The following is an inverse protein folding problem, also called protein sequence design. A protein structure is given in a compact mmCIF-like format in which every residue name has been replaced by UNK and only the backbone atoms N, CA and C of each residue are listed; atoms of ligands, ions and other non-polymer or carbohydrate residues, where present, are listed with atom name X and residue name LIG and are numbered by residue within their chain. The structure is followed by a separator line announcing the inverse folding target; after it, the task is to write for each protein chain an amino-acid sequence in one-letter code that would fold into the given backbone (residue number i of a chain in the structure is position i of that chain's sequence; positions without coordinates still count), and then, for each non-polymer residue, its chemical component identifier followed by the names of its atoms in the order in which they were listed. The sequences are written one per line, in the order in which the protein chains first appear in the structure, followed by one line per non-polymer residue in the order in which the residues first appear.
data_IF_976833112938
#
_entry.id   IF_976833112938
#
_cell.length_a   1.000
_cell.length_b   1.000
_cell.length_c   1.000
_cell.angle_alpha   90.00
_cell.angle_beta   90.00
_cell.angle_gamma   90.00
#
_symmetry.space_group_name_H-M   'P 1'
#
loop_
_entity.id
_entity.type
_entity.pdbx_description
1 polymer ?
#
# COMPACT_ATOMS: atom_id res chain seq x y z
N UNK A 1 21.65 -1.25 39.07
CA UNK A 1 20.78 -2.43 39.90
C UNK A 1 19.35 -1.81 40.01
N UNK A 2 18.14 -2.31 39.19
CA UNK A 2 17.30 -2.45 40.08
C UNK A 2 16.29 -2.89 38.88
N UNK A 3 16.04 -4.56 39.00
CA UNK A 3 15.38 -5.41 37.97
C UNK A 3 13.72 -5.00 38.34
N UNK A 4 13.45 -5.12 36.96
CA UNK A 4 11.99 -5.05 36.66
C UNK A 4 11.48 -6.58 36.30
N UNK A 5 10.32 -7.12 37.47
CA UNK A 5 9.55 -8.35 37.41
C UNK A 5 8.96 -7.84 36.61
N UNK A 6 8.53 -9.18 35.28
CA UNK A 6 8.20 -9.53 34.17
C UNK A 6 6.32 -9.83 34.90
N UNK A 7 5.30 -9.78 34.79
CA UNK A 7 4.03 -9.59 34.92
C UNK A 7 3.65 -10.77 34.15
N UNK A 8 3.49 -12.33 34.52
CA UNK A 8 2.40 -13.39 34.22
C UNK A 8 1.10 -12.50 33.68
N UNK A 9 0.74 -12.80 32.83
CA UNK A 9 -0.46 -12.22 31.88
C UNK A 9 -1.19 -13.80 32.25
N UNK A 10 -2.03 -14.34 33.11
CA UNK A 10 -2.42 -15.53 32.83
C UNK A 10 -3.93 -15.33 32.74
N UNK A 11 -4.06 -15.45 30.73
CA UNK A 11 -5.46 -15.76 30.27
C UNK A 11 -6.41 -16.68 31.26
N UNK A 12 -7.26 -16.29 32.05
CA UNK A 12 -8.29 -16.99 32.69
C UNK A 12 -9.14 -17.43 31.43
N UNK A 13 -9.33 -18.42 31.04
CA UNK A 13 -10.27 -19.07 30.21
C UNK A 13 -11.64 -19.06 31.36
N UNK A 14 -12.67 -18.83 30.81
CA UNK A 14 -14.11 -19.08 32.01
C UNK A 14 -14.28 -20.34 31.80
N UNK A 15 -14.77 -21.20 32.91
CA UNK A 15 -15.22 -22.37 32.67
C UNK A 15 -16.80 -22.73 31.83
N UNK A 16 -16.83 -23.37 31.15
CA UNK A 16 -17.58 -23.90 30.67
C UNK A 16 -18.73 -24.16 30.98
N UNK A 17 -19.47 -23.39 31.08
CA UNK A 17 -21.11 -23.43 32.08
C UNK A 17 -21.33 -24.67 30.87
N UNK A 18 -21.84 -25.76 31.11
CA UNK A 18 -22.95 -26.85 30.68
C UNK A 18 -23.84 -26.45 30.53
N UNK A 19 -24.53 -25.96 29.00
CA UNK A 19 -25.99 -25.63 29.10
C UNK A 19 -26.53 -27.24 29.11
N UNK A 20 -27.28 -27.83 29.59
CA UNK A 20 -28.24 -28.60 29.84
C UNK A 20 -29.12 -28.30 29.05
N UNK A 21 -29.28 -28.41 28.18
CA UNK A 21 -30.41 -28.21 27.68
C UNK A 21 -31.63 -29.47 27.54
N UNK A 22 -32.11 -29.50 28.17
CA UNK A 22 -33.14 -30.92 28.20
C UNK A 22 -34.55 -30.44 27.00
N UNK A 23 -34.18 -31.01 26.07
CA UNK A 23 -35.21 -31.02 25.21
C UNK A 23 -36.31 -32.69 25.37
N UNK A 24 -37.32 -32.30 26.35
CA UNK A 24 -38.16 -32.87 26.42
C UNK A 24 -39.54 -32.75 25.53
N UNK A 25 -39.78 -33.45 24.21
CA UNK A 25 -40.70 -33.19 23.56
C UNK A 25 -41.39 -32.47 22.28
N UNK A 26 -41.29 -33.10 21.52
CA UNK A 26 -42.28 -32.85 20.15
C UNK A 26 -41.84 -31.66 19.26
N UNK A 27 -41.52 -31.63 18.40
CA UNK A 27 -41.49 -30.99 17.06
C UNK A 27 -40.56 -29.72 17.57
N UNK A 28 -39.49 -30.19 16.65
CA UNK A 28 -38.50 -29.16 16.10
C UNK A 28 -39.17 -28.76 14.51
N UNK A 29 -39.50 -27.61 14.93
CA UNK A 29 -40.25 -27.04 13.42
C UNK A 29 -38.66 -26.12 12.58
N UNK A 30 -38.22 -26.94 11.42
CA UNK A 30 -36.50 -25.99 11.22
C UNK A 30 -37.43 -24.65 11.14
N UNK A 31 -38.19 -24.01 10.73
CA UNK A 31 -38.25 -23.25 10.50
C UNK A 31 -38.32 -21.87 12.13
N UNK A 32 -38.13 -22.43 12.66
CA UNK A 32 -38.21 -22.01 14.58
C UNK A 32 -36.41 -21.67 14.77
N UNK A 33 -35.58 -22.51 13.87
CA UNK A 33 -33.95 -22.48 14.26
C UNK A 33 -33.60 -21.50 13.50
N UNK A 34 -34.38 -21.41 12.41
CA UNK A 34 -34.13 -20.06 11.34
C UNK A 34 -34.40 -18.37 11.53
N UNK A 35 -35.47 -18.91 12.46
CA UNK A 35 -35.91 -17.29 12.80
C UNK A 35 -35.25 -16.87 14.79
N UNK A 36 -34.89 -17.84 14.98
CA UNK A 36 -33.95 -17.51 16.23
C UNK A 36 -33.01 -15.89 16.15
N UNK A 37 -33.14 -14.95 16.67
CA UNK A 37 -32.25 -13.75 16.27
C UNK A 37 -31.21 -13.68 16.85
N UNK A 38 -30.41 -14.43 17.44
CA UNK A 38 -29.16 -15.00 17.60
C UNK A 38 -28.52 -16.19 16.60
N UNK A 39 -29.16 -16.80 15.98
CA UNK A 39 -28.73 -17.52 14.74
C UNK A 39 -28.74 -16.39 13.75
N UNK A 40 -29.83 -15.86 13.49
CA UNK A 40 -29.93 -14.72 12.05
C UNK A 40 -28.72 -13.39 12.13
N UNK A 41 -28.76 -13.22 13.76
CA UNK A 41 -27.58 -12.12 14.31
C UNK A 41 -26.20 -12.45 13.79
N UNK A 42 -25.90 -14.05 14.01
CA UNK A 42 -24.79 -14.85 13.31
C UNK A 42 -24.60 -14.78 12.28
N UNK A 43 -25.48 -14.94 11.52
CA UNK A 43 -25.16 -15.21 9.77
C UNK A 43 -25.32 -13.32 9.12
N UNK A 44 -26.05 -12.82 9.81
CA UNK A 44 -25.68 -11.50 9.52
C UNK A 44 -24.38 -11.07 9.80
N UNK A 45 -23.63 -11.48 11.20
CA UNK A 45 -22.21 -11.25 11.47
C UNK A 45 -21.63 -11.95 10.66
N UNK A 46 -21.70 -12.76 10.21
CA UNK A 46 -20.48 -14.06 9.03
C UNK A 46 -20.60 -13.24 7.68
N UNK A 47 -22.04 -12.77 7.36
CA UNK A 47 -22.09 -12.35 6.07
C UNK A 47 -21.37 -10.68 5.72
N UNK A 48 -21.86 -9.91 7.04
CA UNK A 48 -20.80 -9.20 7.28
C UNK A 48 -18.93 -9.08 6.80
N UNK A 49 -18.65 -10.47 7.51
CA UNK A 49 -17.65 -10.71 7.72
C UNK A 49 -16.86 -10.83 6.76
N UNK A 50 -17.80 -11.64 5.70
CA UNK A 50 -17.82 -12.41 4.25
C UNK A 50 -17.09 -11.37 3.35
N UNK A 51 -18.11 -10.03 2.80
CA UNK A 51 -17.95 -9.01 2.05
C UNK A 51 -16.84 -8.35 2.70
N UNK A 52 -16.59 -7.63 3.77
CA UNK A 52 -14.95 -7.13 4.49
C UNK A 52 -13.69 -7.63 4.48
N UNK A 53 -13.93 -9.27 4.07
CA UNK A 53 -12.60 -9.64 3.51
C UNK A 53 -12.50 -9.72 2.54
N UNK A 54 -13.30 -9.82 1.61
CA UNK A 54 -13.08 -9.43 -0.44
C UNK A 54 -12.93 -8.11 -0.85
N UNK A 55 -13.24 -7.01 -0.01
CA UNK A 55 -13.11 -5.75 0.49
C UNK A 55 -11.67 -5.02 0.93
N UNK A 56 -11.52 -6.14 1.96
CA UNK A 56 -9.79 -5.14 1.88
C UNK A 56 -8.98 -5.97 0.99
N UNK A 57 -8.67 -6.84 -0.08
CA UNK A 57 -8.00 -6.93 -1.57
C UNK A 57 -8.29 -5.46 -2.17
N UNK A 58 -9.59 -5.22 -2.33
CA UNK A 58 -9.99 -4.16 -3.99
C UNK A 58 -9.55 -2.86 -2.90
N UNK A 59 -9.78 -2.77 -1.90
CA UNK A 59 -9.10 -1.61 -1.21
C UNK A 59 -7.71 -1.01 -0.90
N UNK A 60 -7.09 -2.33 -1.10
CA UNK A 60 -5.67 -2.74 -0.77
C UNK A 60 -5.22 -2.14 -2.54
N UNK A 61 -5.77 -2.82 -3.57
CA UNK A 61 -5.56 -2.46 -5.12
C UNK A 61 -5.79 -0.99 -5.39
N UNK A 62 -6.76 -0.43 -4.60
CA UNK A 62 -7.78 0.85 -5.39
C UNK A 62 -6.15 1.86 -4.47
N UNK A 63 -5.76 1.36 -3.08
CA UNK A 63 -4.83 2.40 -2.25
C UNK A 63 -3.35 2.06 -3.06
N UNK A 64 -2.81 1.23 -3.76
CA UNK A 64 -2.05 0.75 -4.35
C UNK A 64 -2.01 1.83 -5.87
N UNK A 65 -2.88 2.06 -6.60
CA UNK A 65 -3.10 2.22 -7.94
C UNK A 65 -3.34 4.11 -7.33
N UNK A 66 -3.98 4.16 -6.58
CA UNK A 66 -3.75 5.33 -6.28
C UNK A 66 -2.11 6.58 -5.99
N UNK A 67 -1.52 5.71 -4.78
CA UNK A 67 -0.04 6.17 -4.76
C UNK A 67 0.56 5.74 -5.99
N UNK A 68 0.69 4.84 -6.93
CA UNK A 68 1.38 5.22 -7.95
C UNK A 68 0.75 5.90 -8.82
N UNK A 69 0.04 6.69 -9.42
CA UNK A 69 -0.50 7.57 -9.89
C UNK A 69 0.17 8.90 -9.33
N UNK A 70 0.34 9.09 -7.49
CA UNK A 70 0.81 9.99 -7.09
C UNK A 70 2.26 10.25 -7.37
N UNK A 71 3.48 9.06 -7.68
CA UNK A 71 4.77 8.67 -7.44
C UNK A 71 4.88 9.47 -9.09
N UNK A 72 4.14 8.30 -10.26
CA UNK A 72 4.04 8.92 -11.56
C UNK A 72 4.22 10.51 -11.53
N UNK A 73 2.89 11.07 -10.61
CA UNK A 73 3.09 12.58 -11.17
C UNK A 73 4.16 13.65 -10.97
N UNK A 74 5.12 13.00 -9.45
CA UNK A 74 6.07 13.07 -9.12
C UNK A 74 7.41 13.23 -9.75
N UNK A 75 7.27 12.12 -10.22
CA UNK A 75 8.86 11.79 -11.77
C UNK A 75 8.74 12.24 -12.29
N UNK A 76 7.22 12.88 -13.26
CA UNK A 76 7.34 13.92 -14.59
C UNK A 76 7.31 14.95 -13.95
N UNK A 77 7.28 15.54 -12.74
CA UNK A 77 7.34 16.64 -12.51
C UNK A 77 8.72 16.90 -12.00
N UNK A 78 9.41 15.80 -11.33
CA UNK A 78 11.55 16.59 -11.43
C UNK A 78 11.53 16.07 -13.02
N UNK A 79 11.31 15.12 -13.88
CA UNK A 79 11.80 15.38 -14.95
C UNK A 79 11.43 16.69 -15.38
N UNK A 80 10.72 17.32 -15.89
CA UNK A 80 10.01 18.59 -16.15
C UNK A 80 11.13 19.69 -15.37
N UNK A 81 11.03 19.75 -14.27
CA UNK A 81 11.59 20.82 -13.53
C UNK A 81 13.38 21.30 -13.78
N UNK A 82 13.96 19.33 -14.14
CA UNK A 82 15.38 19.58 -14.89
C UNK A 82 15.28 19.74 -15.98
N UNK A 83 14.82 19.46 -16.69
CA UNK A 83 14.21 20.05 -18.39
C UNK A 83 14.34 21.66 -18.57
N UNK A 84 13.81 21.98 -17.48
CA UNK A 84 13.29 23.89 -17.44
C UNK A 84 14.77 24.66 -17.00
N UNK A 85 15.38 23.52 -16.02
CA UNK A 85 16.81 24.15 -15.16
C UNK A 85 17.63 23.71 -16.04
N UNK A 86 17.92 22.93 -17.36
CA UNK A 86 18.73 22.90 -18.23
C UNK A 86 18.61 23.98 -19.11
N UNK A 87 17.57 24.36 -19.53
CA UNK A 87 17.03 25.36 -20.57
C UNK A 87 17.73 26.87 -19.91
N UNK A 88 17.99 26.68 -18.88
CA UNK A 88 18.34 28.12 -18.07
C UNK A 88 19.90 28.83 -18.76
N UNK A 89 20.07 29.91 -19.11
CA UNK A 89 21.23 30.00 -19.23
C UNK A 89 21.80 30.41 -18.39
N UNK A 90 23.30 29.70 -17.57
CA UNK A 90 24.09 29.90 -16.30
C UNK A 90 24.66 30.89 -16.69
N UNK A 91 24.80 32.15 -15.71
CA UNK A 91 25.87 32.71 -15.68
C UNK A 91 27.39 32.81 -15.55
N UNK A 92 28.44 32.92 -16.56
CA UNK A 92 29.82 32.80 -16.16
C UNK A 92 30.28 33.80 -15.47
N UNK A 93 31.44 33.50 -14.56
CA UNK A 93 31.88 34.61 -13.77
C UNK A 93 32.70 35.85 -14.75
N UNK A 94 33.07 35.41 -15.90
CA UNK A 94 33.26 36.42 -17.21
C UNK A 94 31.88 37.85 -17.08
N UNK A 95 30.76 37.57 -16.82
CA UNK A 95 29.59 38.54 -17.40
C UNK A 95 29.29 39.35 -16.07
N UNK A 96 30.26 38.69 -15.32
CA UNK A 96 30.45 39.44 -13.80
C UNK A 96 31.11 40.56 -13.26
N UNK A 97 32.31 40.73 -14.36
CA UNK A 97 33.74 41.95 -14.49
C UNK A 97 33.53 42.98 -15.43
N UNK A 98 31.98 43.20 -16.23
CA UNK A 98 32.19 44.37 -16.67
C UNK A 98 32.59 45.54 -15.58
N UNK A 99 33.72 45.95 -15.89
CA UNK A 99 34.39 46.77 -15.07
C UNK A 99 33.29 48.32 -15.44
N UNK A 100 33.30 48.86 -14.33
CA UNK A 100 32.68 50.46 -14.35
C UNK A 100 33.45 51.63 -14.92
N UNK A 101 34.24 51.08 -15.68
CA UNK A 101 35.04 52.29 -16.78
C UNK A 101 34.98 52.46 -18.00
N UNK A 102 33.74 53.36 -18.44
CA UNK A 102 33.41 53.76 -19.35
C UNK A 102 31.73 53.83 -20.01
N UNK A 103 31.04 54.60 -19.18
CA UNK A 103 29.84 55.15 -19.94
C UNK A 103 29.76 56.28 -19.34
N UNK A 104 30.04 57.47 -19.01
CA UNK A 104 29.13 58.78 -19.40
C UNK A 104 29.17 58.88 -21.30
N UNK A 105 28.22 58.35 -21.18
CA UNK A 105 27.53 59.44 -22.43
C UNK A 105 25.92 59.57 -21.87
N UNK A 106 25.88 61.13 -21.43
CA UNK A 106 24.21 61.27 -21.29
C UNK A 106 23.12 60.80 -22.48
N UNK A 107 21.93 59.74 -22.57
CA UNK A 107 21.25 60.09 -23.70
C UNK A 107 20.06 58.68 -23.87
N UNK A 108 20.47 57.80 -23.46
CA UNK A 108 20.33 56.43 -24.14
C UNK A 108 20.15 55.72 -22.20
N UNK A 109 18.50 55.75 -21.83
CA UNK A 109 18.00 55.01 -21.03
C UNK A 109 17.85 53.68 -21.99
N UNK A 110 18.61 52.79 -21.96
CA UNK A 110 18.44 51.61 -22.06
C UNK A 110 17.93 50.85 -20.94
N UNK A 111 16.69 50.27 -21.20
CA UNK A 111 15.36 49.41 -20.33
C UNK A 111 17.41 48.15 -20.08
N UNK A 112 18.36 48.09 -19.23
CA UNK A 112 18.62 47.11 -18.94
C UNK A 112 17.89 46.25 -18.32
N UNK A 113 17.67 45.17 -19.24
CA UNK A 113 16.59 44.51 -18.40
C UNK A 113 17.39 43.70 -17.19
N UNK A 114 16.81 44.06 -15.91
CA UNK A 114 17.39 43.26 -14.58
C UNK A 114 17.25 42.01 -14.76
N UNK A 115 18.17 41.48 -15.12
CA UNK A 115 18.51 40.38 -15.14
C UNK A 115 18.12 39.58 -14.03
N UNK A 116 16.54 38.58 -14.35
CA UNK A 116 16.15 38.04 -13.37
C UNK A 116 16.79 37.03 -12.79
N UNK A 117 17.24 36.91 -11.43
CA UNK A 117 18.61 36.50 -11.07
C UNK A 117 18.01 34.71 -11.27
N UNK A 118 18.94 34.29 -11.70
CA UNK A 118 18.99 32.50 -11.67
C UNK A 118 18.48 31.48 -11.35
N UNK A 119 18.20 32.31 -9.71
CA UNK A 119 17.90 31.64 -8.37
C UNK A 119 16.12 31.60 -8.54
N UNK A 120 15.65 32.92 -8.56
CA UNK A 120 14.51 33.19 -8.97
C UNK A 120 14.01 32.27 -9.85
N UNK A 121 14.45 31.92 -11.25
CA UNK A 121 14.02 31.16 -12.34
C UNK A 121 14.01 30.15 -11.47
N UNK A 122 15.29 29.17 -10.62
CA UNK A 122 14.98 28.32 -10.96
C UNK A 122 13.80 27.65 -9.59
N UNK A 123 13.76 28.65 -8.82
CA UNK A 123 12.48 28.43 -7.71
C UNK A 123 11.08 28.77 -8.27
N UNK A 124 10.92 29.06 -9.56
CA UNK A 124 9.60 29.75 -10.15
C UNK A 124 9.93 28.45 -11.21
N UNK A 125 10.72 27.52 -11.61
CA UNK A 125 10.50 26.41 -12.54
C UNK A 125 9.89 24.98 -11.17
N UNK A 126 10.43 25.39 -9.80
CA UNK A 126 10.24 24.29 -8.56
C UNK A 126 8.52 24.65 -8.36
N UNK A 127 8.49 25.07 -8.11
CA UNK A 127 7.07 26.29 -7.81
C UNK A 127 5.83 25.38 -8.93
N UNK A 128 6.06 25.57 -10.08
CA UNK A 128 4.81 25.17 -11.39
C UNK A 128 5.35 23.83 -11.62
N UNK A 129 6.68 23.12 -10.89
CA UNK A 129 6.42 21.46 -11.46
C UNK A 129 6.03 20.95 -9.79
N UNK A 130 7.12 20.69 -9.35
CA UNK A 130 6.54 20.19 -8.36
C UNK A 130 6.18 20.51 -7.13
N UNK A 131 6.06 21.77 -6.65
CA UNK A 131 5.25 22.20 -5.59
C UNK A 131 4.25 22.20 -6.30
N UNK A 132 3.46 22.45 -7.90
CA UNK A 132 2.54 22.96 -8.26
C UNK A 132 0.93 21.55 -8.27
N UNK A 133 2.14 20.75 -7.90
CA UNK A 133 0.79 19.07 -7.86
C UNK A 133 -0.09 18.62 -6.67
N UNK A 134 -1.14 19.10 -7.14
CA UNK A 134 -2.48 18.83 -5.61
C UNK A 134 -2.20 17.99 -4.38
N UNK A 135 -1.70 16.75 -4.62
CA UNK A 135 -1.30 16.40 -3.29
C UNK A 135 -0.31 17.08 -2.43
N UNK A 136 0.80 17.83 -2.97
CA UNK A 136 2.40 18.00 -2.13
C UNK A 136 1.88 18.95 -1.49
N UNK A 137 0.48 20.27 -1.83
CA UNK A 137 0.22 21.36 -1.05
C UNK A 137 -0.68 20.68 0.39
N UNK A 138 -1.31 19.28 -0.06
CA UNK A 138 -2.19 18.75 0.92
C UNK A 138 -1.21 18.29 1.88
N UNK A 139 -0.38 17.61 1.42
CA UNK A 139 0.18 17.25 2.87
C UNK A 139 1.41 17.19 3.53
N UNK A 140 2.53 18.03 2.63
CA UNK A 140 3.42 18.93 3.04
C UNK A 140 3.27 20.27 3.56
N UNK A 141 3.12 20.39 4.66
CA UNK A 141 3.08 21.98 5.30
C UNK A 141 4.29 22.72 4.96
N UNK A 142 5.17 22.55 3.72
CA UNK A 142 6.79 23.08 3.89
C UNK A 142 6.85 24.24 2.87
N UNK A 143 8.21 24.78 3.21
CA UNK A 143 8.01 25.99 2.49
C UNK A 143 9.02 25.38 1.04
N UNK A 144 9.04 26.07 0.18
CA UNK A 144 9.56 25.71 -0.91
C UNK A 144 11.16 25.46 -1.31
N UNK A 145 12.07 26.01 -0.06
CA UNK A 145 12.96 25.92 0.44
C UNK A 145 13.95 24.76 1.18
N UNK A 146 12.68 24.31 1.91
CA UNK A 146 12.80 23.17 2.83
C UNK A 146 12.19 22.28 1.85
N UNK A 147 11.33 22.03 1.31
CA UNK A 147 10.96 20.95 0.20
C UNK A 147 12.01 20.59 -0.86
N UNK A 148 12.88 21.65 -1.72
CA UNK A 148 13.95 21.08 -2.62
C UNK A 148 14.76 20.89 -1.41
N UNK A 149 15.78 21.48 -0.04
CA UNK A 149 16.42 21.06 0.48
C UNK A 149 16.07 19.51 0.93
N UNK A 150 15.19 18.97 0.94
CA UNK A 150 14.69 17.59 1.60
C UNK A 150 14.95 16.75 0.02
N UNK A 151 14.23 16.74 -1.24
CA UNK A 151 14.41 16.51 -2.31
C UNK A 151 16.25 16.70 -2.92
N UNK A 152 16.01 17.62 -3.25
CA UNK A 152 17.50 17.90 -4.19
C UNK A 152 18.55 17.92 -3.52
N UNK A 153 18.80 18.32 -1.64
CA UNK A 153 19.56 17.63 -1.05
C UNK A 153 20.14 19.50 -0.66
N UNK A 154 20.69 19.44 0.84
CA UNK A 154 20.53 20.41 1.29
C UNK A 154 21.82 21.53 0.86
N UNK A 155 22.75 20.84 0.89
CA UNK A 155 24.01 21.39 0.09
C UNK A 155 23.33 21.58 -1.41
N UNK A 156 22.84 21.66 -2.11
CA UNK A 156 21.68 22.13 -3.01
C UNK A 156 21.55 23.03 -2.79
N UNK A 157 20.19 23.36 -1.88
CA UNK A 157 19.52 24.09 -1.34
C UNK A 157 19.92 25.39 -0.75
N UNK A 158 21.10 25.24 0.04
CA UNK A 158 22.47 26.27 0.61
C UNK A 158 22.70 26.73 -0.29
N UNK A 159 23.60 26.52 -1.18
CA UNK A 159 24.04 26.78 -2.64
C UNK A 159 23.24 27.87 -3.27
N UNK A 160 22.15 27.26 -3.47
CA UNK A 160 20.81 28.15 -4.50
C UNK A 160 20.35 29.49 -3.32
N UNK A 161 20.44 29.10 -2.62
CA UNK A 161 19.88 30.44 -1.15
C UNK A 161 21.23 31.53 -1.15
N UNK A 162 22.54 30.91 -1.42
CA UNK A 162 23.32 31.97 -1.19
C UNK A 162 23.81 32.53 -2.40
N UNK A 163 23.68 32.21 -3.60
CA UNK A 163 24.28 32.87 -5.04
C UNK A 163 22.68 33.53 -5.91
N UNK A 164 22.76 34.77 -6.01
CA UNK A 164 21.59 35.25 -7.22
C UNK A 164 22.05 34.80 -8.70
N UNK A 165 22.92 34.38 -8.58
CA UNK A 165 23.33 33.90 -9.88
C UNK A 165 23.16 31.89 -10.21
N UNK A 166 23.03 31.98 -11.21
CA UNK A 166 23.19 30.14 -11.49
C UNK A 166 24.21 30.26 -12.35
N UNK A 167 25.43 29.69 -11.03
CA UNK A 167 26.42 29.11 -11.55
C UNK A 167 26.45 27.58 -12.52
N UNK A 168 27.11 27.36 -13.40
CA UNK A 168 27.04 26.15 -14.26
C UNK A 168 27.52 24.38 -13.81
N UNK A 169 28.29 25.08 -12.39
CA UNK A 169 28.06 23.53 -11.49
C UNK A 169 26.70 23.83 -10.58
N UNK A 170 26.14 24.87 -10.29
CA UNK A 170 24.87 24.34 -9.51
C UNK A 170 24.16 23.73 -10.32
N UNK A 171 23.65 24.24 -11.83
CA UNK A 171 22.99 23.95 -12.65
C UNK A 171 22.87 22.64 -12.93
N UNK A 172 24.39 22.52 -13.17
CA UNK A 172 24.85 20.57 -13.26
C UNK A 172 24.27 19.81 -12.44
N UNK A 173 24.28 20.38 -11.11
CA UNK A 173 24.17 19.62 -9.84
C UNK A 173 22.41 19.60 -9.62
N UNK A 174 21.85 20.74 -10.04
CA UNK A 174 20.30 20.59 -9.90
C UNK A 174 19.97 19.43 -10.61
N UNK A 175 20.14 19.33 -11.81
CA UNK A 175 19.73 18.76 -12.86
C UNK A 175 19.68 17.14 -12.86
N UNK A 176 21.20 16.43 -12.07
CA UNK A 176 21.88 14.93 -12.07
C UNK A 176 20.84 15.28 -10.17
N UNK A 177 21.02 16.01 -9.89
CA UNK A 177 19.75 15.13 -8.63
C UNK A 177 17.99 15.38 -8.89
N UNK A 178 18.17 16.16 -9.76
CA UNK A 178 16.31 16.06 -10.18
C UNK A 178 15.92 14.70 -10.86
N UNK A 179 17.42 14.42 -11.46
CA UNK A 179 17.05 13.10 -12.12
C UNK A 179 17.03 11.87 -11.96
N UNK A 180 17.49 12.06 -10.30
CA UNK A 180 17.60 10.78 -9.30
C UNK A 180 16.82 10.63 -8.81
N UNK A 181 15.72 12.21 -8.20
CA UNK A 181 14.73 11.76 -7.70
C UNK A 181 13.64 11.49 -8.65
N UNK A 182 13.64 11.57 -9.62
CA UNK A 182 12.95 10.79 -11.18
C UNK A 182 13.16 9.17 -10.92
N UNK A 183 14.28 8.81 -11.03
CA UNK A 183 14.60 7.75 -11.53
C UNK A 183 14.05 7.10 -9.97
N UNK A 184 14.38 7.68 -8.68
CA UNK A 184 13.47 6.87 -7.34
C UNK A 184 12.42 6.75 -7.96
N UNK A 185 11.63 7.68 -8.17
CA UNK A 185 9.72 7.89 -7.99
C UNK A 185 9.30 6.49 -9.14
N UNK A 186 10.25 6.48 -10.38
CA UNK A 186 10.13 5.47 -11.22
C UNK A 186 10.36 3.76 -10.99
N UNK A 187 11.38 3.55 -9.90
CA UNK A 187 11.81 2.61 -9.15
C UNK A 187 10.25 2.11 -8.19
N UNK A 188 9.95 3.25 -7.31
CA UNK A 188 8.47 3.33 -6.48
C UNK A 188 7.93 3.01 -7.18
N UNK A 189 7.38 3.41 -8.17
CA UNK A 189 6.15 2.83 -9.22
C UNK A 189 6.21 1.74 -9.62
N UNK A 190 7.30 1.38 -9.86
CA UNK A 190 7.38 -0.05 -10.74
C UNK A 190 7.52 -0.95 -9.26
N UNK A 191 7.97 -0.96 -8.13
CA UNK A 191 7.53 -1.57 -6.60
C UNK A 191 6.00 -1.62 -6.47
N UNK A 192 5.83 -0.41 -6.80
CA UNK A 192 3.88 -0.49 -6.64
C UNK A 192 3.54 -1.54 -7.88
N UNK A 193 3.54 -1.52 -8.64
CA UNK A 193 3.06 -2.31 -10.05
C UNK A 193 3.43 -3.90 -9.22
N UNK A 194 4.13 -4.18 -9.03
CA UNK A 194 4.82 -5.84 -8.29
C UNK A 194 3.88 -5.54 -6.93
N UNK A 195 3.35 -4.85 -6.27
CA UNK A 195 2.69 -5.30 -5.17
C UNK A 195 0.95 -5.41 -5.81
N UNK A 196 0.85 -4.74 -6.82
CA UNK A 196 -0.68 -4.67 -7.33
C UNK A 196 -0.63 -6.01 -7.88
N UNK A 197 0.12 -6.64 -8.64
CA UNK A 197 0.30 -7.82 -9.49
C UNK A 197 0.22 -9.38 -8.25
N UNK A 198 0.76 -8.54 -7.10
CA UNK A 198 1.05 -9.76 -5.79
C UNK A 198 -0.52 -10.29 -5.60
N UNK A 199 -1.29 -8.58 -5.14
CA UNK A 199 -2.69 -8.56 -4.77
C UNK A 199 -3.62 -9.21 -5.39
N UNK A 200 -3.37 -9.09 -6.96
CA UNK A 200 -4.72 -9.65 -7.86
C UNK A 200 -4.27 -11.06 -8.00
N UNK A 201 -2.98 -11.67 -8.10
CA UNK A 201 -2.44 -13.36 -7.96
C UNK A 201 -3.43 -13.86 -6.30
N UNK A 202 -2.98 -13.36 -5.63
CA UNK A 202 -3.47 -13.80 -4.12
C UNK A 202 -5.15 -13.63 -4.40
N UNK A 203 -5.32 -12.63 -4.72
CA UNK A 203 -6.94 -12.41 -4.80
C UNK A 203 -8.07 -13.29 -5.57
N UNK A 204 -7.01 -13.65 -6.90
CA UNK A 204 -7.86 -14.60 -7.77
C UNK A 204 -7.66 -16.02 -6.95
N UNK A 205 -6.62 -16.35 -6.42
CA UNK A 205 -6.30 -17.83 -5.55
C UNK A 205 -7.74 -17.94 -4.51
N UNK A 206 -7.64 -16.78 -3.96
CA UNK A 206 -8.74 -16.65 -2.55
C UNK A 206 -10.02 -17.46 -3.15
N UNK A 207 -10.17 -16.16 -4.35
CA UNK A 207 -11.51 -16.46 -4.88
C UNK A 207 -12.11 -17.85 -5.28
N UNK A 208 -10.83 -18.54 -6.02
CA UNK A 208 -11.17 -19.60 -6.89
C UNK A 208 -11.16 -20.80 -5.51
N UNK A 209 -10.94 -21.25 -4.21
CA UNK A 209 -10.52 -21.68 -3.13
C UNK A 209 -12.35 -21.70 -3.39
N UNK A 210 -12.71 -20.49 -2.71
CA UNK A 210 -14.53 -19.96 -2.35
C UNK A 210 -15.32 -20.52 -3.60
N UNK A 211 -14.91 -20.13 -4.60
CA UNK A 211 -15.78 -20.59 -5.47
C UNK A 211 -15.65 -22.35 -5.68
N UNK A 212 -14.65 -23.39 -5.09
CA UNK A 212 -14.10 -24.67 -5.46
C UNK A 212 -15.17 -25.23 -4.00
N UNK A 213 -15.27 -24.15 -2.92
CA UNK A 213 -15.43 -24.69 -1.61
C UNK A 213 -16.75 -24.57 -1.71
N UNK A 214 -18.01 -23.33 -2.13
CA UNK A 214 -19.13 -23.83 -2.58
C UNK A 214 -19.50 -24.55 -3.57
N UNK A 215 -18.96 -24.70 -4.66
CA UNK A 215 -19.72 -26.10 -5.40
C UNK A 215 -19.53 -27.44 -4.33
N UNK A 216 -18.31 -27.87 -3.64
CA UNK A 216 -18.62 -28.78 -2.43
C UNK A 216 -19.74 -29.27 -2.03
N UNK A 217 -19.88 -27.94 -1.03
CA UNK A 217 -21.14 -27.78 0.02
C UNK A 217 -22.42 -27.97 -0.82
N UNK A 218 -22.61 -27.36 -2.02
CA UNK A 218 -23.51 -27.18 -3.03
C UNK A 218 -23.95 -28.70 -3.53
N UNK A 219 -22.83 -29.51 -3.76
CA UNK A 219 -23.20 -30.76 -4.10
C UNK A 219 -23.23 -32.03 -2.85
N UNK A 220 -23.09 -31.81 -1.83
CA UNK A 220 -23.20 -32.02 -0.43
C UNK A 220 -24.73 -31.93 -0.45
N UNK A 221 -25.39 -30.93 -0.44
CA UNK A 221 -26.71 -30.53 0.20
C UNK A 221 -27.66 -31.03 -1.01
N UNK A 222 -27.62 -31.56 -2.29
CA UNK A 222 -28.54 -32.27 -3.08
C UNK A 222 -28.51 -33.83 -2.72
N UNK A 223 -27.41 -34.48 -2.15
CA UNK A 223 -27.37 -35.63 -1.86
C UNK A 223 -28.53 -36.29 -0.98
N UNK A 224 -29.04 -37.69 -0.59
CA UNK A 224 -30.07 -38.15 0.51
C UNK A 224 -29.56 -39.56 0.36
N UNK A 225 -29.01 -40.64 1.22
CA UNK A 225 -29.41 -41.72 1.17
C UNK A 225 -27.86 -42.25 1.34
N UNK A 226 -27.83 -43.66 1.10
CA UNK A 226 -26.31 -44.37 1.23
C UNK A 226 -25.46 -43.93 0.34
N UNK A 227 -25.76 -43.53 -0.66
CA UNK A 227 -24.82 -42.89 -1.33
C UNK A 227 -24.02 -41.00 -0.36
N UNK A 228 -25.00 -40.61 0.39
CA UNK A 228 -24.51 -39.49 0.80
C UNK A 228 -23.60 -39.87 1.85
N UNK A 229 -22.77 -40.67 2.93
CA UNK A 229 -22.00 -41.00 3.33
C UNK A 229 -20.43 -41.01 2.91
N UNK A 230 -20.52 -41.86 1.36
CA UNK A 230 -19.30 -41.55 0.83
C UNK A 230 -18.73 -40.40 0.13
N UNK A 231 -20.30 -39.38 -0.17
CA UNK A 231 -19.74 -38.10 -0.91
C UNK A 231 -19.69 -36.76 0.07
N UNK A 232 -19.94 -37.32 1.64
CA UNK A 232 -19.45 -36.81 2.66
C UNK A 232 -18.12 -36.75 3.15
N UNK A 233 -17.41 -37.98 2.90
CA UNK A 233 -16.22 -38.45 3.26
C UNK A 233 -15.09 -37.17 1.78
N UNK A 234 -15.77 -37.83 0.62
CA UNK A 234 -15.21 -37.44 -0.66
C UNK A 234 -14.89 -35.74 -0.06
N UNK A 235 -16.24 -34.80 0.31
CA UNK A 235 -16.12 -33.41 0.52
C UNK A 235 -15.01 -33.14 1.65
N UNK A 236 -15.28 -34.03 2.66
CA UNK A 236 -14.52 -33.58 3.15
C UNK A 236 -12.87 -33.39 3.31
N UNK A 237 -12.57 -34.64 2.64
CA UNK A 237 -10.97 -34.42 2.32
C UNK A 237 -10.96 -33.17 1.59
N UNK A 238 -11.72 -33.32 0.59
CA UNK A 238 -11.51 -31.67 -0.46
C UNK A 238 -11.59 -29.98 0.18
N UNK A 239 -12.30 -30.57 1.53
CA UNK A 239 -12.73 -29.59 2.22
C UNK A 239 -11.03 -29.26 2.97
N UNK A 240 -10.33 -30.31 3.46
CA UNK A 240 -9.20 -30.31 3.69
C UNK A 240 -7.90 -29.78 2.76
N UNK A 241 -7.59 -30.45 1.75
CA UNK A 241 -6.99 -29.92 0.85
C UNK A 241 -7.06 -28.72 0.08
N UNK A 242 -8.42 -27.71 0.10
CA UNK A 242 -8.81 -26.36 0.35
C UNK A 242 -7.85 -25.36 1.42
N UNK A 243 -8.42 -25.89 2.77
CA UNK A 243 -7.68 -25.50 3.55
C UNK A 243 -6.09 -25.39 3.68
N UNK A 244 -5.19 -26.40 3.31
CA UNK A 244 -3.94 -26.71 2.76
C UNK A 244 -3.22 -25.47 2.07
N UNK A 245 -4.36 -25.56 0.63
CA UNK A 245 -4.25 -24.67 -0.21
C UNK A 245 -4.24 -23.04 0.10
N UNK A 246 -5.03 -22.48 0.83
CA UNK A 246 -4.89 -21.49 1.84
C UNK A 246 -3.62 -20.96 2.67
N UNK A 247 -3.16 -22.17 3.17
CA UNK A 247 -1.94 -22.06 4.08
C UNK A 247 -1.07 -22.08 3.03
N UNK A 248 -0.96 -22.70 2.19
CA UNK A 248 0.32 -22.32 1.21
C UNK A 248 0.56 -20.42 0.43
N UNK A 249 -0.90 -20.00 0.70
CA UNK A 249 -0.94 -18.83 -0.19
C UNK A 249 -0.42 -17.53 0.78
N UNK A 250 -0.61 -18.23 2.09
CA UNK A 250 -0.56 -17.55 3.26
C UNK A 250 0.82 -17.77 3.25
N UNK A 251 1.66 -18.41 3.28
CA UNK A 251 3.39 -18.93 3.49
C UNK A 251 3.81 -17.69 1.85
N UNK A 252 3.18 -18.13 1.34
CA UNK A 252 4.02 -17.16 -0.28
C UNK A 252 3.83 -15.84 -0.14
N UNK A 253 2.35 -15.50 0.89
CA UNK A 253 2.24 -14.14 1.51
C UNK A 253 3.25 -13.51 2.20
N UNK A 254 3.20 -14.11 3.34
CA UNK A 254 4.56 -14.09 4.71
C UNK A 254 5.33 -13.73 3.44
N UNK A 255 6.39 -14.92 2.70
CA UNK A 255 7.80 -14.59 2.04
C UNK A 255 8.00 -13.43 1.50
N UNK A 256 6.66 -12.97 0.85
CA UNK A 256 6.71 -11.32 0.00
C UNK A 256 6.73 -10.48 0.41
N UNK A 257 6.10 -10.65 1.85
CA UNK A 257 6.26 -9.46 3.28
C UNK A 257 7.74 -9.15 3.69
N UNK A 258 8.38 -10.62 3.74
CA UNK A 258 9.81 -10.25 4.38
C UNK A 258 10.90 -9.99 3.21
N UNK A 259 11.10 -9.72 1.99
CA UNK A 259 11.59 -9.12 1.38
C UNK A 259 10.75 -7.88 0.04
N UNK A 260 11.60 -6.63 0.12
CA UNK A 260 11.46 -5.25 -0.20
C UNK A 260 11.34 -6.03 -2.19
N UNK A 261 10.53 -5.46 -2.82
CA UNK A 261 10.41 -5.75 -4.39
C UNK A 261 11.63 -5.42 -5.27
N UNK A 262 11.84 -6.55 -6.15
CA UNK A 262 13.04 -6.34 -6.69
C UNK A 262 13.61 -4.77 -7.33
N UNK A 263 12.61 -4.04 -7.70
CA UNK A 263 13.19 -2.74 -8.74
C UNK A 263 13.47 -1.55 -7.01
N UNK A 264 12.92 -1.62 -6.10
CA UNK A 264 13.45 -1.19 -5.11
C UNK A 264 14.85 -1.55 -4.66
N UNK A 265 15.36 -2.65 -4.57
CA UNK A 265 16.45 -3.59 -4.15
C UNK A 265 17.75 -3.11 -5.57
N UNK A 266 17.47 -2.71 -6.78
CA UNK A 266 18.31 -1.88 -7.85
C UNK A 266 18.57 -0.82 -7.91
N UNK A 267 17.57 0.23 -6.99
CA UNK A 267 17.99 1.57 -6.87
C UNK A 267 19.12 2.27 -6.42
N UNK A 268 20.11 1.15 -5.54
CA UNK A 268 21.03 1.42 -4.50
C UNK A 268 20.45 1.31 -3.17
N UNK A 269 21.31 2.53 -2.33
CA UNK A 269 20.85 2.93 -0.70
C UNK A 269 19.81 3.70 -0.92
N UNK A 270 18.57 4.04 -0.97
CA UNK A 270 17.26 4.19 -0.69
C UNK A 270 17.44 5.33 0.36
N UNK A 271 16.95 6.23 0.03
CA UNK A 271 16.49 7.46 1.45
C UNK A 271 16.14 6.42 2.49
N UNK A 272 16.77 6.39 4.14
CA UNK A 272 16.45 5.87 5.06
C UNK A 272 14.70 6.13 5.54
N UNK A 273 14.25 5.56 4.52
CA UNK A 273 12.88 4.65 4.95
C UNK A 273 12.67 3.56 6.16
N UNK A 274 13.59 4.26 6.94
CA UNK A 274 13.13 2.72 8.36
C UNK A 274 11.58 1.90 8.11
N UNK A 275 10.65 2.54 7.53
CA UNK A 275 8.91 1.98 7.44
C UNK A 275 9.24 0.86 6.12
N UNK A 276 8.77 -0.43 6.54
CA UNK A 276 8.54 -1.01 5.76
C UNK A 276 7.80 -0.80 4.18
N UNK A 277 8.18 -1.51 3.29
CA UNK A 277 6.97 -0.55 2.20
C UNK A 277 5.81 -0.85 2.56
N UNK A 278 5.52 -2.46 2.84
CA UNK A 278 3.95 -2.83 2.88
C UNK A 278 3.62 -1.15 4.11
N UNK A 279 4.31 -1.31 4.83
CA UNK A 279 4.01 -0.50 5.82
C UNK A 279 3.68 1.14 5.01
N UNK A 280 4.54 1.60 4.77
CA UNK A 280 4.35 2.87 4.09
C UNK A 280 2.93 2.77 2.87
N UNK A 281 2.20 1.70 2.37
CA UNK A 281 1.38 1.33 1.64
C UNK A 281 -0.15 1.34 2.20
N UNK A 282 0.26 1.06 3.26
CA UNK A 282 -1.24 0.28 4.16
C UNK A 282 -1.15 1.34 5.54
N UNK A 283 -0.80 1.96 5.92
CA UNK A 283 -0.56 2.36 6.97
C UNK A 283 -1.97 3.51 6.99
N UNK A 284 -1.97 4.40 5.81
CA UNK A 284 -3.42 5.48 5.65
C UNK A 284 -4.33 4.89 5.68
N UNK A 285 -4.24 3.58 5.80
CA UNK A 285 -5.56 2.79 5.29
C UNK A 285 -6.35 2.31 6.49
N UNK A 286 -8.20 2.79 6.91
CA UNK A 286 -8.51 2.12 7.84
C UNK A 286 -8.84 0.45 7.42
N UNK A 287 -8.01 -0.36 8.24
CA UNK A 287 -8.68 -1.62 8.32
C UNK A 287 -7.44 -2.51 8.39
N UNK A 288 -6.26 -3.12 7.86
CA UNK A 288 -5.83 -4.16 8.07
C UNK A 288 -3.94 -3.85 7.28
N UNK A 289 -3.00 -3.62 7.83
CA UNK A 289 -1.89 -3.71 7.65
C UNK A 289 -1.68 -5.05 6.49
N UNK A 290 -2.37 -5.87 6.78
CA UNK A 290 -1.84 -7.48 6.06
C UNK A 290 -3.60 -7.59 5.35
N UNK A 291 -3.67 -7.12 4.30
CA UNK A 291 -5.10 -7.88 3.91
C UNK A 291 -5.35 -8.88 2.83
N UNK A 292 -4.00 -9.23 2.32
CA UNK A 292 -4.19 -10.71 2.03
C UNK A 292 -4.47 -11.66 2.58
N UNK A 293 -3.28 -11.75 4.00
CA UNK A 293 -3.68 -12.54 5.42
C UNK A 293 -5.11 -12.41 5.46
N UNK A 294 -5.66 -11.67 5.73
CA UNK A 294 -7.15 -11.21 6.44
C UNK A 294 -8.19 -12.30 5.59
N UNK A 295 -8.12 -11.56 4.35
CA UNK A 295 -8.55 -12.47 3.48
C UNK A 295 -8.66 -13.99 3.14
N UNK A 296 -7.43 -14.68 2.84
CA UNK A 296 -6.79 -15.64 3.62
C UNK A 296 -7.43 -16.25 4.41
N UNK A 297 -7.62 -15.62 5.99
CA UNK A 297 -8.06 -16.41 7.20
C UNK A 297 -9.33 -16.10 7.15
N UNK A 298 -10.35 -15.36 6.61
CA UNK A 298 -11.71 -15.54 6.30
C UNK A 298 -11.99 -16.89 5.23
N UNK A 299 -11.10 -17.35 4.26
CA UNK A 299 -11.41 -18.36 3.22
C UNK A 299 -11.36 -19.76 4.37
N UNK A 300 -10.25 -19.40 5.08
CA UNK A 300 -9.62 -21.19 5.80
C UNK A 300 -11.00 -21.35 6.93
N UNK A 301 -11.58 -19.94 7.54
CA UNK A 301 -12.28 -20.16 8.55
C UNK A 301 -14.08 -19.93 7.70
N UNK A 302 -14.09 -20.43 7.01
CA UNK A 302 -14.91 -20.47 6.40
C UNK A 302 -14.90 -22.07 5.80
N UNK A 303 -14.17 -22.57 5.55
CA UNK A 303 -13.66 -23.64 5.10
C UNK A 303 -13.78 -24.99 6.43
N UNK A 304 -13.09 -24.25 7.10
CA UNK A 304 -13.42 -25.13 8.67
C UNK A 304 -14.33 -25.09 9.10
N UNK A 305 -15.15 -24.24 9.12
CA UNK A 305 -16.95 -24.49 9.67
C UNK A 305 -17.87 -25.20 8.62
N UNK A 306 -17.50 -25.28 7.32
CA UNK A 306 -18.19 -26.42 6.26
C UNK A 306 -17.63 -27.67 6.94
N UNK A 307 -16.30 -27.76 6.77
CA UNK A 307 -15.76 -29.25 7.44
C UNK A 307 -16.03 -29.40 8.70
N UNK A 308 -16.49 -28.90 9.29
CA UNK A 308 -17.41 -29.19 10.80
C UNK A 308 -18.23 -29.77 11.15
N UNK A 309 -19.30 -29.11 10.07
CA UNK A 309 -20.68 -29.62 9.35
C UNK A 309 -20.94 -30.63 8.79
N UNK A 310 -19.63 -31.39 7.64
CA UNK A 310 -19.83 -32.45 6.92
C UNK A 310 -19.21 -33.57 8.16
N UNK A 311 -18.49 -33.26 8.60
CA UNK A 311 -17.72 -34.31 10.06
C UNK A 311 -19.09 -34.54 10.73
N UNK A 312 -19.80 -33.78 11.40
CA UNK A 312 -21.14 -33.85 12.24
C UNK A 312 -22.86 -34.61 10.97
N UNK A 313 -22.29 -34.60 9.95
CA UNK A 313 -23.06 -35.29 9.43
C UNK A 313 -22.82 -36.87 8.73
N UNK A 314 -21.36 -36.96 8.85
CA UNK A 314 -20.43 -38.49 9.10
C UNK A 314 -20.89 -39.03 10.10
N UNK A 315 -20.90 -38.25 11.41
CA UNK A 315 -21.22 -38.91 12.32
C UNK A 315 -22.81 -39.36 13.12
N UNK A 316 -23.62 -38.86 12.08
CA UNK A 316 -24.95 -39.25 12.65
C UNK A 316 -25.23 -40.15 11.55
N UNK A 317 -24.44 -40.47 10.35
CA UNK A 317 -24.99 -41.62 9.34
C UNK A 317 -24.38 -42.93 9.83
#
# INVERSE_FOLDING_TARGET
MSVHRGGDIRFQIPARETLESGCAGTGCDPLAVVTDPVVVAALVCVGLLLTVAAAYVRDAKATCRKERRRVVDERDAFEEFGDRVAALRPTTARETSVEPERLTAPGLAADIPVADGGRSRVLAAYQDTVVSLPHYRAEYDETVGESLAAELGEDTAVSLASNEALSPGLQSALVDRSRRAAAARESLAAAIDVEIDRLERAGDRVADVDRRRERLVDHLAGLTGETALDASIDVWERLDALEAECDAVAADRQAQLSEPPAPMRASGPSPPVDVAFTEYLYEPSPGTDHPVLAAIAAAAARIRRDRDRVAARIAES
#
